data_IF_575599717809
#
_entry.id   IF_575599717809
#
_cell.length_a   1.000
_cell.length_b   1.000
_cell.length_c   1.000
_cell.angle_alpha   90.00
_cell.angle_beta   90.00
_cell.angle_gamma   90.00
#
_symmetry.space_group_name_H-M   'P 1'
#
loop_
_entity.id
_entity.type
_entity.pdbx_description
1 polymer ?
#
# COMPACT_ATOMS: atom_id res chain seq x y z
N UNK A 1 -24.36 -8.01 4.77
CA UNK A 1 -23.43 -7.87 6.02
C UNK A 1 -23.76 -9.85 6.24
N UNK A 2 -24.70 -10.50 6.34
CA UNK A 2 -24.60 -11.89 6.45
C UNK A 2 -23.97 -12.70 5.53
N UNK A 3 -23.68 -12.54 3.85
CA UNK A 3 -22.97 -12.85 3.40
C UNK A 3 -21.72 -13.13 3.32
N UNK A 4 -21.13 -11.71 4.18
CA UNK A 4 -19.49 -11.40 4.35
C UNK A 4 -19.49 -11.84 5.66
N UNK A 5 -20.32 -12.26 6.33
CA UNK A 5 -19.50 -12.36 7.46
C UNK A 5 -19.44 -14.39 7.31
N UNK A 6 -20.43 -15.06 6.67
CA UNK A 6 -20.00 -16.35 6.25
C UNK A 6 -18.48 -16.33 5.56
N UNK A 7 -17.89 -15.13 4.72
CA UNK A 7 -16.86 -15.51 3.70
C UNK A 7 -16.22 -15.19 4.96
N UNK A 8 -16.15 -13.91 5.89
CA UNK A 8 -15.09 -14.20 7.20
C UNK A 8 -14.67 -15.56 7.87
N UNK A 9 -15.98 -15.91 8.03
CA UNK A 9 -15.40 -17.45 9.01
C UNK A 9 -15.34 -18.80 8.09
N UNK A 10 -15.57 -18.51 6.78
CA UNK A 10 -14.93 -19.55 6.28
C UNK A 10 -13.70 -20.31 6.02
N UNK A 11 -13.95 -21.68 6.49
CA UNK A 11 -12.21 -21.94 6.38
C UNK A 11 -10.77 -21.19 5.71
N UNK A 12 -11.63 -21.45 4.54
CA UNK A 12 -10.51 -21.09 3.40
C UNK A 12 -9.86 -19.54 3.53
N UNK A 13 -10.58 -18.67 4.01
CA UNK A 13 -10.25 -17.50 4.41
C UNK A 13 -9.44 -17.54 5.90
N UNK A 14 -9.52 -18.29 6.92
CA UNK A 14 -8.58 -18.40 7.53
C UNK A 14 -7.39 -18.81 7.21
N UNK A 15 -7.14 -20.31 6.22
CA UNK A 15 -6.30 -20.18 5.32
C UNK A 15 -5.87 -19.51 4.54
N UNK A 16 -6.54 -18.69 4.46
CA UNK A 16 -5.86 -17.13 3.86
C UNK A 16 -5.02 -16.29 3.90
N UNK A 17 -5.55 -16.13 5.63
CA UNK A 17 -5.12 -15.35 6.50
C UNK A 17 -3.42 -15.86 7.01
N UNK A 18 -3.60 -17.27 7.38
CA UNK A 18 -2.17 -18.30 7.69
C UNK A 18 -1.50 -17.60 6.67
N UNK A 19 -1.74 -17.99 5.31
CA UNK A 19 -0.60 -17.84 4.29
C UNK A 19 0.12 -16.12 4.45
N UNK A 20 -0.86 -15.21 4.45
CA UNK A 20 -0.36 -14.26 4.64
C UNK A 20 0.59 -14.05 5.61
N UNK A 21 0.33 -14.77 6.74
CA UNK A 21 1.12 -14.63 7.79
C UNK A 21 2.41 -15.04 7.57
N UNK A 22 2.42 -16.32 7.15
CA UNK A 22 3.10 -17.29 7.09
C UNK A 22 4.13 -16.61 5.65
N UNK A 23 4.04 -15.65 5.18
CA UNK A 23 4.97 -14.53 3.93
C UNK A 23 5.59 -13.45 4.83
N UNK A 24 4.88 -13.09 5.30
CA UNK A 24 5.13 -11.67 6.48
C UNK A 24 6.34 -12.49 7.16
N UNK A 25 5.70 -13.54 7.74
CA UNK A 25 7.01 -14.48 8.69
C UNK A 25 7.75 -14.80 8.00
N UNK A 26 8.88 -15.00 6.37
CA UNK A 26 9.26 -15.03 5.45
C UNK A 26 9.45 -16.91 5.71
N UNK A 27 8.36 -17.46 5.71
CA UNK A 27 8.17 -19.20 5.97
C UNK A 27 7.95 -19.45 4.61
N UNK A 28 8.63 -20.71 4.68
CA UNK A 28 8.29 -21.27 3.22
C UNK A 28 6.82 -22.01 2.41
N UNK A 29 6.10 -21.25 1.32
CA UNK A 29 4.86 -21.85 0.92
C UNK A 29 5.03 -21.22 -0.27
N UNK A 30 3.87 -21.77 -1.25
CA UNK A 30 3.78 -21.39 -2.47
C UNK A 30 3.11 -19.90 -2.47
N UNK A 31 3.34 -19.25 -3.66
CA UNK A 31 3.09 -18.25 -3.79
C UNK A 31 2.05 -17.88 -3.26
N UNK A 32 1.83 -16.55 -2.90
CA UNK A 32 0.18 -15.93 -3.02
C UNK A 32 -0.11 -15.03 -4.01
N UNK A 33 -1.51 -15.47 -4.69
CA UNK A 33 -1.78 -15.11 -5.54
C UNK A 33 -3.26 -13.99 -5.28
N UNK A 34 -2.60 -12.78 -5.64
CA UNK A 34 -3.70 -11.57 -4.89
C UNK A 34 -4.00 -11.06 -6.24
N UNK A 35 -5.37 -9.60 -5.96
CA UNK A 35 -5.25 -8.77 -7.06
C UNK A 35 -5.92 -7.55 -6.25
N UNK A 36 -5.70 -6.56 -6.89
CA UNK A 36 -6.26 -4.97 -6.56
C UNK A 36 -6.39 -4.64 -7.49
N UNK A 37 -7.41 -4.20 -8.08
CA UNK A 37 -8.12 -3.48 -8.88
C UNK A 37 -8.19 -2.00 -8.21
N UNK A 38 -7.72 -0.77 -9.15
CA UNK A 38 -8.11 0.18 -9.12
C UNK A 38 -9.72 0.67 -8.70
N UNK A 39 -10.35 1.79 -7.88
CA UNK A 39 -11.72 1.37 -7.96
C UNK A 39 -12.25 1.94 -9.23
N UNK A 40 -11.59 2.55 -10.46
CA UNK A 40 -12.10 1.94 -11.89
C UNK A 40 -12.72 0.89 -12.48
N UNK A 41 -11.69 -0.04 -12.25
CA UNK A 41 -11.78 -1.35 -12.66
C UNK A 41 -13.30 -1.41 -11.61
N UNK A 42 -12.96 -1.55 -10.29
CA UNK A 42 -13.98 -2.09 -9.70
C UNK A 42 -15.59 -1.52 -9.67
N UNK A 43 -15.72 -0.40 -10.08
CA UNK A 43 -16.72 0.09 -11.00
C UNK A 43 -17.11 -1.21 -12.03
N UNK A 44 -15.85 -1.40 -13.21
CA UNK A 44 -16.81 -2.67 -14.08
C UNK A 44 -16.55 -3.73 -14.00
N UNK A 45 -16.24 -4.31 -12.74
CA UNK A 45 -16.83 -5.73 -11.93
C UNK A 45 -18.17 -5.69 -11.32
N UNK A 46 -18.52 -4.45 -10.32
CA UNK A 46 -20.14 -4.01 -9.43
C UNK A 46 -20.11 -2.90 -10.07
N UNK A 47 -21.73 -3.56 -10.58
CA UNK A 47 -22.18 -2.21 -11.21
C UNK A 47 -22.92 -1.44 -9.67
N UNK A 48 -23.00 -0.40 -10.19
CA UNK A 48 -23.84 0.76 -8.97
C UNK A 48 -24.75 0.64 -8.64
N UNK A 49 -25.94 0.08 -9.60
CA UNK A 49 -27.29 -0.42 -9.20
C UNK A 49 -26.77 -1.70 -8.33
N UNK A 50 -25.95 -2.13 -8.10
CA UNK A 50 -25.89 -3.46 -7.01
C UNK A 50 -25.64 -3.04 -5.42
N UNK A 51 -25.13 -1.73 -5.16
CA UNK A 51 -25.36 -1.32 -3.77
C UNK A 51 -27.17 -0.77 -3.71
N UNK A 52 -27.20 -1.13 -2.29
CA UNK A 52 -27.96 -0.88 -1.19
C UNK A 52 -28.37 0.77 -0.85
N UNK A 53 -27.28 1.41 -0.61
CA UNK A 53 -26.65 2.76 -0.09
C UNK A 53 -26.51 3.54 -0.84
N UNK A 54 -26.86 4.85 -0.60
CA UNK A 54 -25.81 6.26 -1.61
C UNK A 54 -24.73 6.24 -1.32
N UNK A 55 -23.95 6.79 -2.47
CA UNK A 55 -22.82 6.66 -3.33
C UNK A 55 -21.62 7.47 -2.07
N UNK A 56 -22.40 8.37 -1.37
CA UNK A 56 -21.58 9.23 -0.67
C UNK A 56 -21.91 9.11 0.43
N UNK A 57 -22.21 7.78 1.60
CA UNK A 57 -22.34 7.29 2.89
C UNK A 57 -21.02 6.32 3.80
N UNK A 58 -20.85 6.97 4.67
CA UNK A 58 -20.02 5.86 5.70
C UNK A 58 -20.60 4.27 5.57
N UNK A 59 -21.47 4.10 5.29
CA UNK A 59 -22.62 2.95 5.31
C UNK A 59 -22.36 2.39 3.83
N UNK A 60 -21.91 3.47 2.40
CA UNK A 60 -21.67 2.76 1.29
C UNK A 60 -20.50 2.35 1.08
N UNK A 61 -19.35 3.25 1.93
CA UNK A 61 -18.18 2.76 1.96
C UNK A 61 -17.53 1.38 2.58
N UNK A 62 -18.81 1.51 3.61
CA UNK A 62 -18.74 -0.38 4.64
C UNK A 62 -19.16 -1.31 3.44
N UNK A 63 -20.60 -1.20 3.25
CA UNK A 63 -20.98 -1.87 1.37
C UNK A 63 -20.09 -2.16 0.83
N UNK A 64 -19.22 -0.97 0.25
CA UNK A 64 -18.10 -1.41 -0.78
C UNK A 64 -17.28 -2.37 -0.64
N UNK A 65 -16.21 -2.26 0.85
CA UNK A 65 -15.23 -3.42 1.19
C UNK A 65 -15.87 -4.53 1.29
N UNK A 66 -17.38 -4.46 2.27
CA UNK A 66 -18.07 -6.04 2.13
C UNK A 66 -18.50 -6.43 0.74
N UNK A 67 -19.17 -6.02 -0.68
CA UNK A 67 -19.10 -6.31 -2.01
C UNK A 67 -17.76 -6.78 -2.29
N UNK A 68 -17.08 -6.19 -2.40
CA UNK A 68 -15.51 -6.31 -2.95
C UNK A 68 -14.83 -7.70 -2.04
N UNK A 69 -14.92 -8.15 -0.99
CA UNK A 69 -14.50 -9.34 -0.12
C UNK A 69 -15.18 -10.08 -0.24
N UNK A 70 -16.65 -10.29 -0.67
CA UNK A 70 -17.30 -11.44 -0.86
C UNK A 70 -17.15 -11.73 -2.76
N UNK A 71 -16.39 -10.58 -3.51
CA UNK A 71 -15.81 -11.06 -4.59
C UNK A 71 -14.76 -11.56 -5.20
N UNK A 72 -14.22 -10.85 -4.47
CA UNK A 72 -13.30 -11.78 -4.27
C UNK A 72 -12.43 -13.32 -3.94
N UNK A 73 -13.90 -13.57 -3.40
CA UNK A 73 -13.58 -14.97 -2.31
C UNK A 73 -14.58 -15.93 -3.25
N UNK A 74 -15.67 -15.27 -4.26
CA UNK A 74 -16.46 -16.25 -4.89
C UNK A 74 -16.25 -15.81 -6.51
N UNK A 75 -15.78 -14.92 -6.95
CA UNK A 75 -15.46 -14.84 -8.44
C UNK A 75 -14.21 -14.59 -8.86
N UNK A 76 -13.12 -13.68 -7.97
CA UNK A 76 -11.70 -13.97 -8.06
C UNK A 76 -10.80 -15.21 -7.76
N UNK A 77 -11.35 -15.61 -6.53
CA UNK A 77 -11.12 -16.86 -5.85
C UNK A 77 -9.56 -16.74 -5.28
N UNK A 78 -9.09 -15.39 -5.30
CA UNK A 78 -7.83 -15.21 -4.87
C UNK A 78 -7.25 -15.27 -3.50
N UNK A 79 -6.14 -14.88 -3.10
CA UNK A 79 -5.84 -15.07 -1.53
C UNK A 79 -6.06 -14.20 -0.77
N UNK A 80 -6.85 -13.34 -1.09
CA UNK A 80 -8.18 -11.95 -0.65
C UNK A 80 -8.56 -12.97 0.68
N UNK A 81 -8.42 -12.09 2.12
CA UNK A 81 -8.73 -12.70 3.56
C UNK A 81 -9.08 -11.26 4.30
N UNK A 82 -10.07 -11.57 5.14
CA UNK A 82 -11.07 -10.31 5.66
C UNK A 82 -11.31 -10.94 6.95
N UNK A 83 -11.40 -9.26 7.66
CA UNK A 83 -12.00 -9.72 9.16
C UNK A 83 -13.47 -9.28 9.38
N UNK A 84 -14.03 -10.10 10.25
CA UNK A 84 -15.60 -9.78 10.59
C UNK A 84 -15.55 -8.12 11.53
N UNK A 85 -15.10 -7.21 10.93
CA UNK A 85 -14.88 -6.20 11.86
C UNK A 85 -15.27 -5.15 11.01
N UNK A 86 -16.33 -3.75 11.33
CA UNK A 86 -16.69 -2.63 11.06
C UNK A 86 -15.36 -1.80 11.54
N UNK A 87 -14.26 -1.17 10.39
CA UNK A 87 -13.49 -0.08 10.65
C UNK A 87 -13.92 1.35 10.66
N UNK A 88 -13.88 2.38 11.58
CA UNK A 88 -14.20 3.60 11.47
C UNK A 88 -12.88 4.88 11.69
N UNK A 89 -13.01 5.24 11.16
CA UNK A 89 -11.76 6.38 11.12
C UNK A 89 -12.05 7.51 12.15
N UNK A 90 -11.01 7.74 13.12
CA UNK A 90 -10.68 8.29 13.90
C UNK A 90 -10.67 9.92 13.51
N UNK A 91 -11.56 10.96 13.99
CA UNK A 91 -11.74 12.10 13.47
C UNK A 91 -10.25 12.98 14.06
N UNK A 92 -9.14 12.86 13.01
CA UNK A 92 -7.69 13.69 13.39
C UNK A 92 -7.38 14.33 12.33
N UNK A 93 -7.51 15.83 12.51
CA UNK A 93 -6.73 16.21 11.22
C UNK A 93 -5.45 17.18 11.39
N UNK A 94 -4.61 17.02 10.47
CA UNK A 94 -3.50 17.46 9.83
C UNK A 94 -3.48 18.59 9.33
N UNK A 95 -2.81 19.81 10.19
CA UNK A 95 -2.98 21.28 9.57
C UNK A 95 -2.51 21.40 8.40
N UNK A 96 -2.05 20.63 7.36
CA UNK A 96 -1.18 20.71 6.37
C UNK A 96 0.62 21.62 6.50
N UNK A 97 1.01 21.54 5.83
CA UNK A 97 2.41 22.13 5.98
C UNK A 97 2.97 23.98 5.67
N UNK A 98 1.52 24.61 5.57
CA UNK A 98 1.29 25.81 5.01
C UNK A 98 1.76 26.76 3.38
N UNK A 99 2.00 25.14 2.49
CA UNK A 99 1.82 25.22 1.16
C UNK A 99 1.59 23.98 0.96
N UNK A 100 0.60 24.47 -0.12
CA UNK A 100 0.29 23.23 -0.56
C UNK A 100 -0.01 23.39 -2.23
N UNK A 101 0.29 22.03 -2.98
CA UNK A 101 0.70 21.62 -4.36
C UNK A 101 -1.25 22.32 -5.10
N UNK A 102 -1.29 23.42 -5.91
CA UNK A 102 -2.11 23.42 -7.00
C UNK A 102 -2.32 22.58 -7.61
N UNK A 103 -3.59 21.72 -7.93
CA UNK A 103 -3.71 20.77 -9.23
C UNK A 103 -4.28 21.71 -10.29
N UNK A 104 -3.61 21.45 -11.27
CA UNK A 104 -3.93 22.00 -12.82
C UNK A 104 -4.33 20.91 -13.79
N UNK A 105 -5.47 21.34 -14.42
CA UNK A 105 -5.97 20.38 -15.44
C UNK A 105 -7.27 19.92 -15.29
N UNK A 106 -8.57 19.39 -15.96
CA UNK A 106 -9.62 19.09 -15.91
C UNK A 106 -9.81 18.45 -14.31
N UNK A 107 -11.09 19.13 -14.02
CA UNK A 107 -11.69 18.16 -12.56
C UNK A 107 -12.16 17.09 -12.67
N UNK A 108 -12.27 16.31 -14.37
CA UNK A 108 -12.77 15.00 -14.56
C UNK A 108 -11.81 14.49 -14.31
N UNK A 109 -11.90 13.39 -13.83
CA UNK A 109 -10.59 12.47 -13.39
C UNK A 109 -9.80 11.58 -14.13
N UNK A 110 -10.46 11.62 -15.51
CA UNK A 110 -9.74 10.90 -16.87
C UNK A 110 -8.55 11.84 -17.17
N UNK A 111 -8.87 12.83 -17.24
CA UNK A 111 -7.80 13.99 -18.10
C UNK A 111 -6.37 13.99 -17.50
N UNK A 112 -5.16 14.24 -18.59
CA UNK A 112 -4.29 14.44 -17.68
C UNK A 112 -4.13 16.07 -17.03
N UNK A 113 -3.57 15.85 -15.77
CA UNK A 113 -2.96 16.84 -14.92
C UNK A 113 -1.77 16.85 -14.33
N UNK A 114 -1.48 18.28 -13.60
CA UNK A 114 0.08 18.16 -13.19
C UNK A 114 -0.71 19.45 -11.94
N UNK A 115 0.68 19.30 -11.13
CA UNK A 115 0.62 20.32 -9.97
C UNK A 115 1.79 21.55 -10.26
N UNK A 116 0.92 22.93 -9.76
CA UNK A 116 1.92 23.95 -10.14
C UNK A 116 2.13 23.63 -8.84
N UNK A 117 3.91 23.50 -8.17
CA UNK A 117 4.46 23.63 -6.77
C UNK A 117 4.51 24.86 -6.38
N UNK A 118 3.90 25.18 -5.02
CA UNK A 118 4.01 25.96 -4.56
C UNK A 118 5.80 26.86 -4.12
N UNK A 119 6.53 26.41 -4.15
CA UNK A 119 8.21 26.32 -3.72
C UNK A 119 8.84 26.81 -5.11
N UNK A 120 8.77 28.33 -5.77
CA UNK A 120 9.30 28.43 -7.23
C UNK A 120 10.14 29.17 -6.85
N UNK A 121 10.55 29.99 -5.38
CA UNK A 121 12.52 30.20 -5.09
C UNK A 121 12.72 29.70 -3.59
N UNK A 122 14.08 29.50 -3.65
CA UNK A 122 14.30 29.60 -2.17
C UNK A 122 13.72 29.93 -0.92
N UNK A 123 13.28 31.26 -1.38
CA UNK A 123 12.39 32.28 0.23
C UNK A 123 11.06 31.76 -0.22
N UNK A 124 10.26 31.29 -0.71
CA UNK A 124 9.31 30.54 -0.62
C UNK A 124 9.03 29.25 0.91
N UNK A 125 10.29 28.94 0.87
CA UNK A 125 10.30 27.80 2.08
C UNK A 125 10.21 28.98 3.32
N UNK A 126 10.33 29.84 4.23
CA UNK A 126 9.71 30.73 5.38
C UNK A 126 8.48 30.92 5.28
N UNK A 127 7.49 30.41 4.11
CA UNK A 127 6.29 29.68 3.89
C UNK A 127 5.74 28.62 4.90
N UNK A 128 6.64 27.27 4.61
CA UNK A 128 6.38 26.48 5.22
C UNK A 128 6.57 26.60 6.38
N UNK A 129 5.36 25.61 7.23
CA UNK A 129 4.85 24.95 8.96
C UNK A 129 5.01 24.12 9.07
N UNK A 130 5.45 23.51 10.11
CA UNK A 130 5.54 22.28 10.96
C UNK A 130 4.13 22.04 10.88
N UNK A 131 3.96 20.84 10.51
CA UNK A 131 2.60 20.28 10.90
C UNK A 131 2.24 20.00 12.44
N UNK A 132 0.68 20.51 13.32
CA UNK A 132 -0.09 19.71 13.74
C UNK A 132 -1.04 18.87 14.16
N UNK A 133 -1.27 17.95 14.85
CA UNK A 133 -2.93 17.41 14.70
C UNK A 133 -3.57 17.95 15.76
N UNK A 134 -4.28 17.89 15.49
CA UNK A 134 -5.93 18.02 16.19
C UNK A 134 -6.80 16.51 16.45
N UNK A 135 -7.30 16.23 17.29
CA UNK A 135 -8.88 15.32 17.52
C UNK A 135 -9.67 15.75 17.83
N UNK A 136 -11.11 15.32 17.22
CA UNK A 136 -12.57 15.61 17.44
C UNK A 136 -12.93 14.30 17.74
N UNK A 137 -13.19 14.46 19.19
CA UNK A 137 -13.76 12.98 20.18
C UNK A 137 -15.11 13.78 19.67
N UNK A 138 -15.79 14.19 19.77
CA UNK A 138 -16.86 14.26 19.59
C UNK A 138 -17.14 13.74 17.94
N UNK A 139 -16.77 14.46 16.96
CA UNK A 139 -16.68 13.68 15.96
C UNK A 139 -16.60 12.11 15.36
N UNK A 140 -15.44 11.89 15.97
CA UNK A 140 -15.13 10.32 15.98
C UNK A 140 -16.23 9.60 16.98
N UNK A 141 -16.63 10.05 18.55
CA UNK A 141 -17.80 9.21 19.43
C UNK A 141 -19.39 8.92 18.11
N UNK A 142 -19.47 10.29 17.62
CA UNK A 142 -20.74 10.07 16.47
C UNK A 142 -20.82 8.98 15.39
N UNK A 143 -19.23 8.78 14.95
CA UNK A 143 -19.03 8.03 13.51
C UNK A 143 -18.83 6.27 14.09
N UNK A 144 -18.40 6.39 15.54
CA UNK A 144 -18.59 5.20 16.56
C UNK A 144 -20.14 4.72 16.68
N UNK A 145 -20.80 5.55 17.06
CA UNK A 145 -22.39 5.30 17.46
C UNK A 145 -23.12 5.38 16.42
N UNK A 146 -22.63 5.88 15.28
CA UNK A 146 -23.58 5.42 13.94
C UNK A 146 -23.17 3.81 13.38
N UNK A 147 -21.77 3.54 13.69
CA UNK A 147 -21.01 2.49 12.94
C UNK A 147 -21.80 1.21 13.72
N UNK A 148 -22.41 1.53 15.57
CA UNK A 148 -22.61 0.50 16.30
C UNK A 148 -24.33 0.48 15.27
N UNK A 149 -24.85 1.58 15.81
CA UNK A 149 -26.54 1.38 14.94
C UNK A 149 -26.29 0.64 13.94
N UNK A 150 -25.13 0.32 13.16
CA UNK A 150 -25.78 0.19 11.23
C UNK A 150 -25.36 -1.55 11.20
N UNK A 151 -24.33 -1.62 12.41
CA UNK A 151 -23.86 -3.26 12.61
C UNK A 151 -24.27 -4.41 13.56
N UNK A 152 -25.26 -3.42 14.51
CA UNK A 152 -25.47 -4.05 15.66
C UNK A 152 -25.15 -4.81 16.41
N UNK A 153 -25.10 -6.45 16.57
CA UNK A 153 -24.45 -7.08 17.22
C UNK A 153 -23.60 -7.95 16.63
N UNK A 154 -24.05 -7.77 14.99
CA UNK A 154 -23.35 -9.01 14.31
C UNK A 154 -21.55 -9.23 14.00
N UNK A 155 -20.73 -7.65 14.51
CA UNK A 155 -19.50 -8.03 14.39
C UNK A 155 -18.83 -6.46 14.95
N UNK A 156 -17.88 -6.77 15.66
CA UNK A 156 -17.46 -5.24 16.52
C UNK A 156 -16.93 -4.00 15.45
N UNK A 157 -17.46 -3.09 16.17
CA UNK A 157 -16.45 -1.32 15.66
C UNK A 157 -15.40 -1.44 16.17
N UNK A 158 -14.21 -1.42 15.18
CA UNK A 158 -13.20 -0.62 15.88
C UNK A 158 -12.59 0.68 15.32
N UNK A 159 -12.10 1.23 15.87
CA UNK A 159 -11.15 2.72 15.26
C UNK A 159 -10.03 2.72 14.78
N UNK A 160 -9.90 2.98 13.62
CA UNK A 160 -8.82 3.03 12.68
C UNK A 160 -8.30 4.37 12.70
N UNK A 161 -6.85 4.78 12.47
CA UNK A 161 -6.26 6.05 12.52
C UNK A 161 -5.01 6.40 11.42
N UNK A 162 -5.11 6.99 10.49
CA UNK A 162 -3.88 7.47 9.72
C UNK A 162 -3.68 8.91 9.89
N UNK A 163 -2.77 9.48 11.08
CA UNK A 163 -2.34 10.86 11.35
C UNK A 163 -1.45 11.70 10.02
N UNK A 164 -1.59 10.79 9.49
CA UNK A 164 -0.82 11.58 8.26
C UNK A 164 0.45 12.19 8.03
N UNK A 165 0.83 11.13 8.91
CA UNK A 165 2.88 10.73 8.40
C UNK A 165 3.06 10.20 7.31
N UNK A 166 3.72 11.22 6.50
CA UNK A 166 4.50 10.71 5.36
C UNK A 166 5.65 10.12 5.14
N UNK A 167 5.83 8.79 5.00
CA UNK A 167 7.06 7.96 4.89
C UNK A 167 7.67 7.75 3.92
N UNK A 168 7.06 8.63 2.96
CA UNK A 168 7.32 8.46 0.97
C UNK A 168 8.30 9.60 1.10
N UNK A 169 7.83 11.00 1.20
CA UNK A 169 8.78 12.30 1.56
C UNK A 169 9.06 12.39 0.14
N UNK A 170 9.44 11.60 -0.98
CA UNK A 170 9.48 12.32 -2.37
C UNK A 170 8.34 12.91 -2.96
N UNK A 171 6.90 12.55 -2.95
CA UNK A 171 5.48 12.62 -3.81
C UNK A 171 5.54 14.26 -3.07
N UNK A 172 6.00 13.99 -1.97
CA UNK A 172 5.28 15.55 -1.27
C UNK A 172 6.46 16.82 -1.69
N UNK A 173 7.93 16.03 -2.02
CA UNK A 173 8.88 16.98 -2.02
C UNK A 173 8.40 17.20 -3.71
N UNK A 174 8.15 16.41 -4.53
CA UNK A 174 7.86 16.77 -5.86
C UNK A 174 6.42 17.31 -6.34
N UNK A 175 5.87 17.62 -5.21
CA UNK A 175 4.48 18.27 -5.32
C UNK A 175 4.97 19.56 -4.90
N UNK A 176 5.53 20.12 -3.55
CA UNK A 176 6.12 21.16 -3.71
C UNK A 176 7.05 21.83 -4.15
N UNK A 177 8.11 21.41 -4.81
CA UNK A 177 8.86 21.69 -5.61
C UNK A 177 8.81 21.64 -7.12
N UNK A 178 7.98 21.04 -6.80
CA UNK A 178 8.09 20.12 -8.90
C UNK A 178 9.64 19.03 -9.25
N UNK A 179 8.59 18.14 -9.92
CA UNK A 179 9.79 16.90 -9.99
C UNK A 179 11.21 17.45 -10.75
N UNK A 180 10.77 18.04 -12.30
CA UNK A 180 11.75 18.29 -12.90
C UNK A 180 12.83 19.88 -11.94
N UNK A 181 12.42 20.48 -11.21
CA UNK A 181 13.12 21.17 -10.26
C UNK A 181 13.75 20.24 -9.30
N UNK A 182 13.55 19.87 -8.69
CA UNK A 182 14.15 18.49 -7.52
C UNK A 182 15.35 18.02 -8.10
N UNK A 183 15.23 17.66 -9.91
CA UNK A 183 16.67 16.55 -10.29
C UNK A 183 17.26 18.18 -10.51
N UNK A 184 16.94 19.47 -11.32
CA UNK A 184 18.27 20.02 -11.25
C UNK A 184 18.53 20.73 -9.73
N UNK A 185 18.26 20.85 -8.78
CA UNK A 185 18.70 21.08 -7.29
C UNK A 185 19.47 19.99 -6.68
N UNK A 186 19.41 19.13 -7.57
CA UNK A 186 20.31 17.48 -6.89
C UNK A 186 22.05 18.49 -7.34
N UNK A 187 22.12 19.02 -8.43
CA UNK A 187 22.95 19.86 -8.62
C UNK A 187 23.22 20.91 -8.19
N UNK A 188 22.66 22.16 -8.58
CA UNK A 188 22.49 23.45 -8.65
C UNK A 188 22.28 23.81 -7.42
N UNK A 189 21.91 23.55 -6.54
CA UNK A 189 21.12 23.76 -4.92
C UNK A 189 20.54 22.63 -4.01
N UNK A 190 22.14 21.48 -4.16
CA UNK A 190 21.88 20.40 -3.05
C UNK A 190 21.28 20.86 -1.56
N UNK A 191 22.17 21.94 -1.10
CA UNK A 191 21.74 22.18 0.34
C UNK A 191 20.75 22.78 0.46
N UNK A 192 19.79 23.37 -0.45
CA UNK A 192 18.71 24.11 -0.37
C UNK A 192 17.84 22.25 -0.08
N UNK A 193 18.16 21.63 -1.51
CA UNK A 193 17.07 20.17 -1.42
C UNK A 193 17.20 19.58 -0.07
N UNK A 194 18.72 19.03 0.72
CA UNK A 194 18.82 18.99 1.73
C UNK A 194 17.86 19.65 3.40
N UNK A 195 17.74 20.93 2.89
CA UNK A 195 17.12 21.86 3.97
C UNK A 195 15.15 21.58 4.07
N UNK A 196 14.71 21.49 2.45
CA UNK A 196 13.76 20.84 2.28
C UNK A 196 13.47 19.51 2.83
N UNK A 197 13.96 18.64 2.32
CA UNK A 197 13.73 17.20 2.56
C UNK A 197 14.18 17.29 4.48
N UNK A 198 15.21 17.99 5.09
CA UNK A 198 15.38 17.96 5.87
C UNK A 198 13.76 18.07 7.34
N UNK A 199 13.30 19.67 6.62
CA UNK A 199 12.29 20.10 7.05
C UNK A 199 11.21 19.13 6.98
N UNK A 200 10.91 18.37 5.81
CA UNK A 200 9.92 17.02 5.87
C UNK A 200 10.06 16.49 6.97
N UNK A 201 10.85 16.11 7.07
CA UNK A 201 11.65 15.22 8.35
C UNK A 201 11.38 15.33 9.30
N UNK A 202 11.69 16.06 9.70
CA UNK A 202 11.04 16.71 10.94
C UNK A 202 10.00 16.99 11.37
N UNK A 203 9.33 17.58 10.45
CA UNK A 203 7.45 17.75 10.76
C UNK A 203 7.28 16.51 10.21
N UNK A 204 7.41 14.73 9.80
CA UNK A 204 6.94 14.17 10.04
C UNK A 204 7.38 13.44 11.53
N UNK A 205 8.51 13.44 12.33
CA UNK A 205 8.62 13.00 13.35
C UNK A 205 8.08 13.75 14.21
N UNK A 206 7.42 14.85 14.27
CA UNK A 206 6.68 15.63 15.46
C UNK A 206 5.04 14.89 15.41
N UNK A 207 4.81 14.80 13.88
CA UNK A 207 3.66 14.22 13.75
C UNK A 207 3.29 13.06 14.65
N UNK A 208 4.33 11.90 14.47
CA UNK A 208 4.62 11.20 14.53
C UNK A 208 4.58 10.62 16.26
N UNK A 209 5.28 11.93 17.06
CA UNK A 209 5.37 12.14 18.40
C UNK A 209 3.73 12.28 19.32
N UNK A 210 3.40 13.16 18.45
CA UNK A 210 1.66 14.03 18.41
C UNK A 210 0.66 13.09 18.39
N UNK A 211 0.84 11.99 17.54
CA UNK A 211 0.03 10.49 17.37
C UNK A 211 0.08 9.47 18.45
N UNK A 212 1.35 9.51 18.75
CA UNK A 212 1.82 8.52 19.67
C UNK A 212 1.54 9.20 21.40
N UNK A 213 1.50 10.31 21.11
CA UNK A 213 1.27 10.99 22.48
C UNK A 213 -0.13 10.95 22.78
N UNK A 214 -1.12 11.03 21.43
CA UNK A 214 -2.40 11.25 21.89
C UNK A 214 -2.91 9.56 22.30
N UNK A 215 -2.43 8.80 21.34
CA UNK A 215 -2.78 7.33 21.31
C UNK A 215 -3.80 6.92 20.21
N UNK A 216 -3.74 8.35 19.02
CA UNK A 216 -4.65 7.88 18.03
C UNK A 216 -4.23 6.75 17.05
N UNK A 217 -2.87 5.56 17.47
CA UNK A 217 -2.54 5.19 16.46
C UNK A 217 -3.91 3.77 16.92
N UNK A 218 -3.59 3.12 15.12
CA UNK A 218 -4.75 1.94 15.31
C UNK A 218 -3.44 0.83 14.63
N UNK A 219 -3.59 -0.94 15.41
CA UNK A 219 -2.91 -1.27 14.77
C UNK A 219 -3.24 -1.78 13.15
N UNK A 220 -2.16 -2.13 12.21
CA UNK A 220 -2.30 -2.64 10.59
C UNK A 220 -1.51 -4.17 10.08
N UNK A 221 -1.77 -4.88 11.37
CA UNK A 221 -1.14 -5.92 11.29
C UNK A 221 -2.39 -6.97 10.77
N UNK A 222 -3.17 -6.89 10.05
CA UNK A 222 -4.32 -7.87 9.73
C UNK A 222 -4.86 -8.03 8.39
N UNK A 223 -6.13 -7.40 7.91
CA UNK A 223 -6.68 -7.28 6.33
C UNK A 223 -6.32 -6.15 6.29
N UNK A 224 -5.49 -5.38 6.85
CA UNK A 224 -5.26 -4.02 6.05
C UNK A 224 -4.28 -3.90 5.02
N UNK A 225 -4.20 -2.76 4.28
CA UNK A 225 -3.16 -2.82 3.17
C UNK A 225 -1.85 -2.00 3.57
N UNK A 226 -0.87 -3.03 3.34
CA UNK A 226 0.49 -2.45 3.45
C UNK A 226 1.44 -2.71 2.34
N UNK A 227 2.31 -1.60 2.15
CA UNK A 227 3.03 -1.59 1.51
C UNK A 227 2.45 -1.39 0.08
N UNK A 228 3.03 -1.55 -1.53
CA UNK A 228 2.99 -1.46 -2.70
C UNK A 228 1.92 -2.44 -3.42
N UNK A 229 0.86 -3.02 -2.05
CA UNK A 229 -0.31 -3.88 -2.78
C UNK A 229 0.27 -5.52 -1.46
N UNK A 230 0.18 -5.61 -0.48
CA UNK A 230 -0.05 -6.39 0.16
C UNK A 230 -1.02 -6.44 1.40
N UNK A 231 -1.16 -7.41 2.31
CA UNK A 231 -1.79 -7.66 3.64
C UNK A 231 -1.02 -7.39 4.40
N UNK A 232 -1.83 -6.88 5.78
CA UNK A 232 -0.47 -6.57 6.70
C UNK A 232 -0.71 -8.18 7.84
N UNK A 233 -1.11 -9.67 7.60
CA UNK A 233 -1.16 -10.25 8.62
C UNK A 233 -0.02 -10.36 9.07
N UNK A 234 0.70 -10.24 10.63
CA UNK A 234 1.71 -10.89 11.05
C UNK A 234 1.30 -11.28 12.77
N UNK A 235 2.33 -12.19 13.36
CA UNK A 235 2.58 -12.39 15.00
C UNK A 235 3.69 -11.69 15.08
N UNK A 236 4.20 -11.22 14.55
CA UNK A 236 5.57 -10.42 14.80
C UNK A 236 5.10 -9.13 15.57
N UNK A 237 3.87 -8.40 14.90
CA UNK A 237 3.41 -6.80 15.07
C UNK A 237 1.92 -7.65 16.32
N UNK A 238 1.76 -6.62 17.01
CA UNK A 238 2.03 -6.06 18.08
C UNK A 238 3.81 -6.65 18.40
N UNK A 239 4.80 -5.29 18.52
CA UNK A 239 5.85 -5.63 18.90
C UNK A 239 5.92 -6.37 20.52
N UNK A 240 6.68 -6.46 20.82
CA UNK A 240 6.71 -7.31 22.84
C UNK A 240 6.20 -6.11 23.92
N UNK A 241 6.11 -6.22 24.56
CA UNK A 241 5.26 -5.43 25.33
C UNK A 241 4.23 -4.80 24.97
N UNK A 242 3.36 -4.53 24.46
CA UNK A 242 1.97 -4.25 23.74
C UNK A 242 1.17 -4.42 25.01
N UNK A 243 0.38 -3.17 25.04
CA UNK A 243 0.08 -2.72 26.31
C UNK A 243 -1.37 -2.03 25.92
N UNK A 244 -2.11 -2.56 24.92
CA UNK A 244 -3.42 -2.01 24.27
C UNK A 244 -3.16 -0.57 23.59
N UNK A 245 -2.50 0.08 23.43
CA UNK A 245 -2.02 1.22 23.02
C UNK A 245 -0.97 1.20 21.70
N UNK A 246 -1.24 1.46 20.79
CA UNK A 246 -0.28 0.98 19.44
C UNK A 246 0.81 2.10 19.67
N UNK A 247 1.92 2.12 19.66
CA UNK A 247 3.24 2.67 19.17
C UNK A 247 3.67 2.31 17.73
N UNK A 248 4.19 3.18 17.22
CA UNK A 248 4.33 2.95 15.71
C UNK A 248 5.73 1.84 15.41
N UNK A 249 6.03 1.98 16.63
CA UNK A 249 7.13 0.03 16.33
C UNK A 249 6.03 -0.67 16.26
N UNK A 250 4.75 -0.97 16.85
CA UNK A 250 4.04 -1.97 16.79
C UNK A 250 3.10 -1.97 14.88
N UNK A 251 3.52 -0.82 14.68
CA UNK A 251 3.17 -0.87 13.42
C UNK A 251 3.41 -1.53 11.95
N UNK A 252 3.09 -1.72 10.14
CA UNK A 252 3.92 -1.63 9.71
C UNK A 252 3.96 -0.30 8.80
N UNK A 253 5.43 0.09 8.36
CA UNK A 253 5.59 1.32 7.35
C UNK A 253 5.65 1.04 5.56
N UNK A 254 5.26 1.74 5.45
CA UNK A 254 5.44 1.57 3.57
C UNK A 254 6.38 3.37 3.17
N UNK A 255 7.31 3.20 2.62
CA UNK A 255 7.83 3.86 1.74
C UNK A 255 8.37 3.57 0.24
N UNK A 256 8.71 4.45 -0.13
CA UNK A 256 8.84 4.39 -2.28
C UNK A 256 9.56 5.68 -2.12
N UNK A 257 10.40 5.24 -3.36
CA UNK A 257 10.76 7.06 -4.31
C UNK A 257 10.45 6.74 -5.50
N UNK A 258 9.10 6.63 -6.33
CA UNK A 258 9.00 6.10 -7.56
C UNK A 258 9.48 7.29 -8.38
N UNK A 259 9.05 8.99 -8.13
CA UNK A 259 9.14 9.82 -8.64
C UNK A 259 10.95 9.82 -9.45
N UNK A 260 11.91 8.98 -7.93
CA UNK A 260 13.43 8.89 -8.55
C UNK A 260 13.68 7.54 -8.92
N UNK A 261 12.52 7.07 -10.53
CA UNK A 261 13.13 6.00 -10.61
C UNK A 261 14.05 6.15 -11.99
N UNK A 262 14.33 6.74 -12.32
CA UNK A 262 15.69 7.22 -13.08
C UNK A 262 16.77 7.88 -12.24
N UNK A 263 16.62 8.06 -10.85
CA UNK A 263 17.87 8.71 -9.98
C UNK A 263 18.63 7.72 -9.66
N UNK A 264 19.90 7.96 -9.95
CA UNK A 264 20.79 6.84 -9.28
C UNK A 264 21.35 6.76 -7.88
N UNK A 265 22.20 5.38 -7.83
CA UNK A 265 21.80 5.00 -6.42
C UNK A 265 22.31 5.92 -5.37
N UNK A 266 23.71 6.71 -6.18
CA UNK A 266 24.23 7.47 -4.91
C UNK A 266 23.24 9.01 -5.02
N UNK A 267 22.75 9.84 -5.73
CA UNK A 267 21.67 10.65 -5.21
C UNK A 267 20.38 9.80 -4.58
N UNK A 268 19.63 8.94 -5.04
CA UNK A 268 18.54 8.13 -4.17
C UNK A 268 18.97 8.03 -2.86
N UNK A 269 20.18 7.65 -2.44
CA UNK A 269 20.44 7.78 -0.93
C UNK A 269 20.99 8.93 -0.20
N UNK A 270 21.73 9.83 -0.99
CA UNK A 270 21.70 11.20 -0.42
C UNK A 270 20.28 11.94 -0.73
N UNK A 271 19.18 11.98 -1.22
CA UNK A 271 18.27 12.89 -1.81
C UNK A 271 16.92 11.75 -1.20
N UNK A 272 17.06 11.14 -0.88
CA UNK A 272 15.67 10.20 -0.08
C UNK A 272 15.79 9.48 0.74
N UNK A 273 16.84 8.38 0.95
CA UNK A 273 16.82 6.81 1.35
C UNK A 273 17.61 7.71 2.95
N UNK A 274 18.29 8.77 3.33
CA UNK A 274 18.74 8.66 4.29
C UNK A 274 17.82 9.16 5.16
N UNK A 275 16.57 10.13 4.80
CA UNK A 275 15.70 11.32 5.14
C UNK A 275 14.53 10.08 5.62
N UNK A 276 14.42 9.26 4.75
CA UNK A 276 12.91 8.28 5.07
C UNK A 276 13.61 6.89 6.21
N UNK A 277 14.62 6.53 6.13
CA UNK A 277 15.40 5.57 6.95
C UNK A 277 14.79 6.33 8.56
N UNK A 278 15.26 7.53 8.79
CA UNK A 278 14.90 8.81 10.17
C UNK A 278 13.19 8.36 10.45
N UNK A 279 12.29 8.12 9.77
CA UNK A 279 11.25 7.63 9.79
C UNK A 279 10.83 6.26 9.97
N UNK A 280 10.94 5.59 9.27
CA UNK A 280 11.08 4.06 8.74
C UNK A 280 11.56 3.35 10.07
N UNK A 281 12.86 3.86 11.01
CA UNK A 281 13.51 3.36 12.24
C UNK A 281 12.59 3.26 13.05
N UNK A 282 11.24 3.92 13.27
CA UNK A 282 10.22 3.74 13.86
C UNK A 282 9.57 2.71 14.43
N UNK A 283 9.11 2.13 12.83
CA UNK A 283 8.39 0.98 13.00
C UNK A 283 8.89 -0.08 12.99
N UNK A 284 7.66 -1.36 13.43
CA UNK A 284 8.05 -2.56 13.70
C UNK A 284 8.29 -3.16 12.65
N UNK A 285 7.96 -2.90 11.64
CA UNK A 285 8.09 -3.54 10.03
C UNK A 285 7.70 -2.66 9.04
N UNK A 286 8.75 -3.06 7.76
CA UNK A 286 8.70 -1.98 6.82
C UNK A 286 8.55 -2.67 5.59
N UNK A 287 7.49 -2.03 4.24
CA UNK A 287 8.06 -2.08 3.09
C UNK A 287 8.66 -1.26 2.18
N UNK A 288 8.90 -1.62 0.79
CA UNK A 288 9.45 -0.41 0.55
C UNK A 288 9.42 -0.91 -1.07
N UNK A 289 9.13 0.48 -1.67
CA UNK A 289 9.51 0.20 -3.02
C UNK A 289 7.57 0.13 -4.08
N UNK A 290 7.39 0.29 -4.98
CA UNK A 290 6.17 0.76 -5.84
C UNK A 290 6.06 0.77 -6.91
N UNK A 291 6.43 1.47 -8.23
CA UNK A 291 6.35 1.52 -9.20
C UNK A 291 8.09 1.25 -9.99
N UNK A 292 8.90 1.92 -9.49
CA UNK A 292 10.23 2.05 -9.85
C UNK A 292 10.80 0.70 -9.60
N UNK A 293 11.73 0.60 -10.62
CA UNK A 293 12.64 -0.54 -11.23
C UNK A 293 14.11 -0.08 -10.06
N UNK A 294 13.59 -0.91 -8.86
CA UNK A 294 14.90 -1.62 -7.50
C UNK A 294 16.01 -2.59 -7.76
N UNK A 295 16.15 -3.27 -9.00
CA UNK A 295 17.19 -4.17 -9.77
C UNK A 295 18.65 -3.16 -9.41
N UNK A 296 18.59 -1.73 -9.33
CA UNK A 296 19.88 -1.15 -9.11
C UNK A 296 20.10 -0.76 -7.93
N UNK A 297 19.31 -0.56 -7.05
CA UNK A 297 19.24 -0.41 -5.70
C UNK A 297 19.48 -0.92 -4.49
N UNK A 298 19.12 -2.70 -4.46
CA UNK A 298 18.85 -3.33 -3.51
C UNK A 298 19.53 -3.39 -2.43
N UNK A 299 21.42 -3.07 -2.69
CA UNK A 299 21.97 -2.25 -1.59
C UNK A 299 21.92 -1.33 -0.75
N UNK A 300 21.29 -0.44 -1.21
CA UNK A 300 20.57 0.60 -0.25
C UNK A 300 19.28 0.22 0.66
N UNK A 301 18.13 -0.71 -0.43
CA UNK A 301 17.18 -1.04 0.53
C UNK A 301 17.83 -1.95 1.46
N UNK A 302 18.42 -2.79 1.32
CA UNK A 302 19.30 -3.56 2.69
C UNK A 302 19.73 -2.47 3.82
N UNK A 303 19.65 -1.56 3.66
CA UNK A 303 20.25 -0.51 5.01
C UNK A 303 19.10 0.06 5.84
N UNK A 304 17.72 -0.70 5.23
CA UNK A 304 16.12 -0.23 5.44
C UNK A 304 16.25 -0.99 6.71
N UNK A 305 16.22 -0.80 8.28
CA UNK A 305 15.88 -1.49 9.69
C UNK A 305 14.45 -2.01 9.36
N UNK A 306 14.40 -3.47 9.91
CA UNK A 306 13.14 -4.11 9.76
C UNK A 306 12.50 -3.83 8.44
N UNK A 307 13.16 -4.24 7.07
CA UNK A 307 12.72 -3.86 5.99
C UNK A 307 12.12 -5.72 5.82
N UNK A 308 11.23 -5.97 5.47
CA UNK A 308 10.29 -7.25 5.15
C UNK A 308 10.21 -7.47 3.94
N UNK A 309 9.18 -6.54 2.74
CA UNK A 309 8.94 -6.83 2.00
C UNK A 309 9.06 -5.79 0.95
N UNK A 310 9.96 -5.79 -0.35
CA UNK A 310 10.15 -5.49 -0.94
C UNK A 310 9.32 -5.08 -2.25
N UNK A 311 8.73 -4.19 -2.93
CA UNK A 311 8.01 -4.35 -4.18
C UNK A 311 8.86 -4.33 -5.73
N UNK A 312 8.74 -4.95 -6.20
CA UNK A 312 9.42 -6.08 -7.44
C UNK A 312 8.03 -5.25 -8.67
N UNK A 313 8.75 -4.25 -9.63
CA UNK A 313 7.64 -3.50 -10.13
C UNK A 313 7.39 -4.41 -11.66
N UNK A 314 7.20 -4.39 -12.88
CA UNK A 314 7.33 -4.79 -14.14
C UNK A 314 8.29 -4.63 -14.80
N UNK A 315 8.88 -3.32 -14.16
CA UNK A 315 9.87 -2.97 -14.93
C UNK A 315 11.36 -3.55 -14.27
N UNK A 316 11.05 -4.20 -13.27
CA UNK A 316 12.45 -4.95 -12.51
C UNK A 316 13.07 -6.23 -12.96
N UNK A 317 14.15 -5.95 -13.32
CA UNK A 317 14.86 -7.51 -13.96
C UNK A 317 14.73 -8.62 -12.72
N UNK A 318 13.60 -9.58 -12.90
CA UNK A 318 13.24 -10.81 -11.96
C UNK A 318 14.30 -11.41 -11.62
N UNK A 319 15.16 -11.85 -12.06
CA UNK A 319 16.68 -12.43 -12.05
C UNK A 319 17.56 -12.01 -10.26
N UNK A 320 17.98 -10.37 -11.08
CA UNK A 320 18.58 -9.75 -10.31
C UNK A 320 17.92 -9.95 -8.75
N UNK A 321 17.02 -10.06 -9.14
CA UNK A 321 15.86 -9.64 -7.61
C UNK A 321 15.43 -11.12 -6.99
N UNK A 322 15.60 -12.05 -7.33
CA UNK A 322 15.48 -13.19 -6.60
C UNK A 322 16.38 -13.33 -6.48
N UNK A 323 18.02 -13.42 -6.88
CA UNK A 323 19.02 -13.65 -6.25
C UNK A 323 19.44 -12.61 -5.14
N UNK A 324 19.47 -11.48 -4.87
CA UNK A 324 19.36 -10.57 -4.22
C UNK A 324 18.05 -10.76 -2.67
N UNK A 325 16.49 -11.33 -3.18
CA UNK A 325 15.88 -11.02 -1.91
C UNK A 325 15.89 -12.79 -1.29
N UNK A 326 16.23 -13.52 -1.89
CA UNK A 326 15.99 -14.96 -1.46
C UNK A 326 15.27 -15.16 -0.83
N UNK A 327 15.27 -15.53 -0.03
CA UNK A 327 14.36 -16.23 1.78
C UNK A 327 14.10 -15.45 2.65
N UNK A 328 15.17 -14.04 2.47
CA UNK A 328 15.37 -12.93 3.31
C UNK A 328 14.18 -11.76 3.72
N UNK A 329 13.89 -11.77 2.22
CA UNK A 329 12.55 -10.65 2.41
C UNK A 329 11.50 -11.25 1.60
N UNK A 330 10.48 -10.92 1.52
CA UNK A 330 9.01 -10.87 0.48
C UNK A 330 9.18 -10.25 -0.64
N UNK A 331 9.59 -11.03 -1.48
CA UNK A 331 9.01 -10.47 -2.76
C UNK A 331 8.30 -10.63 -3.36
N UNK A 332 7.35 -9.60 -3.20
CA UNK A 332 6.46 -8.58 -4.04
C UNK A 332 6.13 -8.41 -4.78
N UNK A 333 5.62 -9.35 -5.88
CA UNK A 333 5.97 -8.89 -7.45
C UNK A 333 4.89 -8.50 -7.96
N UNK A 334 4.35 -7.62 -8.83
CA UNK A 334 3.56 -7.01 -9.61
C UNK A 334 3.82 -6.89 -10.97
N UNK A 335 2.74 -8.30 -11.99
CA UNK A 335 2.88 -9.00 -13.03
C UNK A 335 2.54 -7.28 -13.85
N UNK A 336 2.27 -7.19 -15.38
CA UNK A 336 1.90 -6.02 -15.82
C UNK A 336 0.76 -5.95 -15.84
N UNK A 337 0.07 -5.07 -15.45
CA UNK A 337 -1.58 -4.95 -15.37
C UNK A 337 -2.30 -4.47 -17.30
N UNK A 338 -1.07 -4.19 -18.25
CA UNK A 338 -1.50 -4.14 -19.11
C UNK A 338 -1.74 -5.38 -20.02
N UNK A 339 -1.31 -6.36 -19.48
CA UNK A 339 -2.01 -7.47 -19.86
C UNK A 339 -3.24 -7.96 -20.23
N UNK A 340 -3.86 -7.33 -19.33
CA UNK A 340 -5.14 -8.12 -19.06
C UNK A 340 -6.28 -7.48 -20.18
N UNK A 341 -5.41 -5.79 -20.92
CA UNK A 341 -6.12 -5.13 -21.89
C UNK A 341 -5.73 -5.14 -23.14
N UNK A 342 -4.41 -4.93 -22.97
CA UNK A 342 -3.80 -4.87 -24.58
C UNK A 342 -3.10 -6.55 -24.84
N UNK A 343 -4.00 -6.87 -25.83
CA UNK A 343 -3.18 -8.48 -26.37
C UNK A 343 -2.92 -8.94 -25.27
N UNK A 344 -5.01 -9.57 -25.04
CA UNK A 344 -4.78 -10.80 -23.97
C UNK A 344 -4.41 -11.99 -24.92
N UNK A 345 -3.57 -12.79 -24.34
CA UNK A 345 -2.93 -13.99 -24.90
C UNK A 345 -2.61 -14.94 -23.55
N UNK A 346 -3.28 -15.98 -23.15
CA UNK A 346 -3.43 -16.44 -22.32
C UNK A 346 -1.66 -17.58 -22.46
N UNK A 347 -1.39 -17.97 -23.52
CA UNK A 347 0.39 -18.61 -23.51
C UNK A 347 0.86 -18.54 -22.95
N UNK A 348 1.00 -16.59 -23.69
CA UNK A 348 2.37 -15.54 -23.20
C UNK A 348 1.95 -15.12 -21.66
N UNK A 349 1.12 -14.94 -20.84
CA UNK A 349 0.38 -14.97 -19.40
C UNK A 349 1.38 -16.44 -18.37
N UNK A 350 0.82 -17.53 -19.28
CA UNK A 350 1.36 -18.40 -19.00
C UNK A 350 3.08 -18.79 -18.86
N UNK A 351 3.43 -18.35 -19.77
CA UNK A 351 5.29 -18.56 -20.10
C UNK A 351 5.26 -17.50 -19.07
N UNK A 352 4.98 -16.64 -19.06
CA UNK A 352 5.80 -15.57 -18.35
C UNK A 352 5.85 -15.98 -16.33
N UNK A 353 4.51 -16.53 -16.46
CA UNK A 353 3.97 -16.88 -14.86
C UNK A 353 4.92 -18.31 -14.54
N UNK A 354 5.08 -19.09 -15.47
CA UNK A 354 6.19 -20.32 -15.46
C UNK A 354 7.45 -19.85 -15.36
N UNK A 355 7.73 -18.63 -16.03
CA UNK A 355 9.70 -18.31 -15.79
C UNK A 355 9.58 -17.83 -14.41
N UNK A 356 8.90 -16.98 -14.22
CA UNK A 356 8.89 -15.91 -13.07
C UNK A 356 8.46 -17.17 -11.97
N UNK A 357 7.97 -17.80 -11.98
CA UNK A 357 8.02 -19.28 -10.47
C UNK A 357 9.40 -20.06 -10.69
N UNK A 358 9.89 -20.18 -11.66
CA UNK A 358 10.92 -20.98 -11.98
C UNK A 358 12.18 -20.03 -11.40
N UNK A 359 12.45 -19.01 -11.81
CA UNK A 359 12.98 -17.72 -11.42
C UNK A 359 13.27 -17.81 -10.14
N UNK A 360 11.99 -17.52 -9.15
CA UNK A 360 11.68 -17.50 -7.96
C UNK A 360 11.73 -18.36 -6.63
N UNK A 361 11.96 -19.84 -7.16
CA UNK A 361 12.08 -20.96 -6.50
C UNK A 361 13.10 -20.75 -5.62
N UNK A 362 12.46 -20.64 -4.19
CA UNK A 362 13.58 -20.55 -2.91
C UNK A 362 13.04 -19.10 -2.23
N UNK A 363 12.47 -18.35 -3.08
CA UNK A 363 11.81 -17.04 -2.67
C UNK A 363 10.86 -16.71 -1.67
N UNK A 364 10.46 -16.50 -0.73
CA UNK A 364 8.93 -16.15 -0.24
C UNK A 364 8.18 -14.78 -1.21
N UNK A 365 7.09 -15.35 -1.75
CA UNK A 365 6.67 -14.25 -3.15
C UNK A 365 5.34 -14.44 -2.56
N UNK A 366 5.00 -13.05 -2.77
CA UNK A 366 3.12 -12.98 -3.13
C UNK A 366 3.56 -12.07 -4.66
N UNK A 367 2.64 -12.58 -5.37
CA UNK A 367 1.96 -11.93 -6.67
C UNK A 367 1.07 -11.03 -6.94
N UNK A 368 1.26 -9.89 -6.97
CA UNK A 368 -0.39 -8.99 -6.99
C UNK A 368 -0.41 -8.52 -7.98
N UNK A 369 -1.62 -8.30 -8.89
CA UNK A 369 -1.84 -8.01 -9.70
C UNK A 369 -2.76 -6.98 -9.41
N UNK A 370 -1.82 -5.15 -9.85
CA UNK A 370 -2.69 -4.06 -9.22
C UNK A 370 -2.30 -3.16 -10.57
N UNK A 371 -3.07 -1.66 -10.01
CA UNK A 371 -2.38 -0.77 -10.64
C UNK A 371 -3.07 -1.04 -11.96
N UNK A 372 -4.53 -2.21 -11.87
CA UNK A 372 -5.64 -2.22 -13.17
C UNK A 372 -6.87 -1.17 -12.80
N UNK A 373 -6.57 0.01 -13.76
CA UNK A 373 -7.12 0.89 -13.77
C UNK A 373 -8.96 0.71 -14.84
N UNK A 374 -8.28 -0.32 -15.64
CA UNK A 374 -9.64 -0.75 -16.85
C UNK A 374 -9.55 -2.01 -17.13
N UNK A 375 -10.45 -2.68 -17.01
CA UNK A 375 -10.48 -3.97 -18.29
C UNK A 375 -11.27 -4.12 -19.27
N UNK A 376 -10.95 -2.74 -19.64
CA UNK A 376 -11.96 -2.81 -21.15
C UNK A 376 -13.37 -2.97 -20.79
N UNK A 377 -14.10 -3.79 -22.29
CA UNK A 377 -14.62 -5.00 -22.60
C UNK A 377 -14.50 -6.40 -21.63
N UNK A 378 -13.74 -6.46 -20.98
CA UNK A 378 -13.43 -7.85 -20.71
C UNK A 378 -12.98 -8.29 -19.17
N UNK A 379 -14.37 -8.18 -18.03
CA UNK A 379 -14.04 -7.70 -16.94
C UNK A 379 -13.40 -9.05 -16.40
N UNK A 380 -14.28 -10.22 -17.29
CA UNK A 380 -13.83 -11.66 -16.86
C UNK A 380 -12.51 -12.20 -16.59
N UNK A 381 -11.31 -11.46 -17.40
CA UNK A 381 -10.06 -11.54 -17.82
C UNK A 381 -9.13 -11.20 -16.46
N UNK A 382 -9.33 -11.18 -15.36
CA UNK A 382 -8.58 -10.95 -13.93
C UNK A 382 -8.99 -11.93 -13.15
N UNK A 383 -10.23 -12.71 -13.19
CA UNK A 383 -10.38 -13.81 -12.64
C UNK A 383 -10.04 -14.92 -13.53
N UNK A 384 -9.86 -14.77 -14.51
CA UNK A 384 -9.19 -15.86 -15.67
C UNK A 384 -7.79 -15.79 -15.55
N UNK A 385 -7.11 -14.68 -15.36
CA UNK A 385 -5.91 -14.34 -14.68
C UNK A 385 -5.18 -15.13 -13.49
N UNK A 386 -5.80 -14.62 -12.81
CA UNK A 386 -5.88 -15.71 -11.37
C UNK A 386 -6.22 -17.23 -11.86
N UNK A 387 -6.81 -17.38 -12.00
CA UNK A 387 -6.92 -19.27 -12.39
C UNK A 387 -5.38 -19.52 -13.01
N UNK A 388 -5.25 -19.13 -14.05
CA UNK A 388 -3.81 -19.36 -14.82
C UNK A 388 -2.96 -19.35 -13.83
N UNK A 389 -2.78 -18.14 -13.17
CA UNK A 389 -1.60 -17.85 -12.20
C UNK A 389 -1.89 -19.38 -10.94
N UNK A 390 -2.51 -19.74 -10.59
CA UNK A 390 -2.84 -20.86 -9.82
C UNK A 390 -2.85 -22.08 -10.26
N UNK A 391 -3.38 -22.23 -11.50
CA UNK A 391 -2.81 -23.13 -12.43
C UNK A 391 -1.00 -23.73 -12.61
N UNK A 392 -0.31 -22.78 -12.67
CA UNK A 392 1.34 -22.41 -12.76
C UNK A 392 1.69 -22.71 -11.61
N UNK A 393 1.10 -21.89 -10.40
CA UNK A 393 1.80 -22.46 -8.94
C UNK A 393 1.62 -23.81 -8.55
N UNK A 394 0.20 -24.57 -8.62
CA UNK A 394 0.01 -25.80 -8.62
C UNK A 394 0.89 -26.97 -9.39
N UNK A 395 1.02 -26.37 -10.61
CA UNK A 395 2.23 -27.05 -11.46
C UNK A 395 3.16 -27.07 -11.24
N UNK A 396 3.77 -26.50 -9.76
CA UNK A 396 5.26 -26.13 -9.24
C UNK A 396 5.61 -26.83 -8.27
N UNK A 397 4.42 -26.29 -7.66
CA UNK A 397 4.75 -26.48 -5.59
C UNK A 397 3.37 -27.89 -5.13
N UNK A 398 2.89 -28.48 -6.52
CA UNK A 398 1.59 -28.73 -6.20
C UNK A 398 0.48 -28.80 -5.88
N UNK A 399 -0.48 -29.44 -6.05
CA UNK A 399 -1.63 -28.94 -5.02
C UNK A 399 -1.50 -28.74 -3.66
N UNK A 400 -1.95 -27.20 -3.10
CA UNK A 400 -2.24 -27.32 -1.55
C UNK A 400 -3.47 -27.67 -1.43
N UNK A 401 -3.23 -28.77 -0.58
CA UNK A 401 -4.47 -29.67 0.12
C UNK A 401 -4.98 -28.85 1.64
#
# INVERSE_FOLDING_TARGET
MKRYLEVCHHPLTEQRRQKWQRSSTLQPQPPIVWTWPDWRAWKQLIADDEYSTPEVTSARAFEDHMRKAIYHFEILKDDHACEPVMRVWAAVEHSGWGLEPTRIGDENANDAWHYDPPIKQESDFEKLRLPTLSYDEESTKHRIDAARELVGDLMPVEVTCWPGVDTVLIVHLCGLRGIDQVFLDMYERPDFLHRLLGFLTEGNLKVMEQAEAGGWLALNNKDDYTGSGAMGYTDELPAAGFAGRARFKDLWAHSEAQEYALVGPLQHEEFALQYQIRLLERYGLVCYGCCEALHRKFDLMMKIPRLRRISISPWCNIRVAAERLQNRYVYNWKPNPADLVAGWDESRIRAQLTEFLAVTKGCVVEMVMKDVQTLGDHPERLARWVEIARECVNAQYGQAN
#
